data_IF_339776635440
#
_entry.id   IF_339776635440
#
_cell.length_a   1.000
_cell.length_b   1.000
_cell.length_c   1.000
_cell.angle_alpha   90.00
_cell.angle_beta   90.00
_cell.angle_gamma   90.00
#
_symmetry.space_group_name_H-M   'P 1'
#
loop_
_entity.id
_entity.type
_entity.pdbx_description
1 polymer ?
#
# COMPACT_ATOMS: atom_id res chain seq x y z
N UNK A 1 11.67 -5.36 -3.91
CA UNK A 1 10.75 -5.69 -2.96
C UNK A 1 11.09 -5.10 -1.68
N UNK A 2 12.10 -5.77 -1.07
CA UNK A 2 12.37 -4.52 0.58
C UNK A 2 12.47 -3.34 0.64
N UNK A 3 13.83 -2.71 -0.01
CA UNK A 3 13.45 -0.87 0.15
C UNK A 3 12.11 -0.81 -0.35
N UNK A 4 11.15 -1.17 -1.02
CA UNK A 4 10.11 -0.68 -1.43
C UNK A 4 8.69 -0.95 0.10
N UNK A 5 9.19 -2.07 0.85
CA UNK A 5 8.24 -2.59 2.28
C UNK A 5 9.13 -1.98 3.16
N UNK A 6 10.37 -1.41 3.23
CA UNK A 6 10.75 -1.30 4.45
C UNK A 6 10.38 0.15 3.98
N UNK A 7 10.29 1.10 3.09
CA UNK A 7 9.38 2.39 3.14
C UNK A 7 7.76 2.21 3.04
N UNK A 8 7.02 1.49 2.65
CA UNK A 8 5.85 1.33 3.10
C UNK A 8 5.98 1.23 4.59
N UNK A 9 6.61 0.04 5.16
CA UNK A 9 6.53 0.57 6.68
C UNK A 9 7.02 1.82 7.39
N UNK A 10 7.64 2.57 6.84
CA UNK A 10 7.92 3.95 7.52
C UNK A 10 6.80 5.33 7.44
N UNK A 11 5.97 4.98 6.12
CA UNK A 11 5.19 5.64 5.74
C UNK A 11 3.67 5.27 6.54
N UNK A 12 3.56 4.05 6.77
CA UNK A 12 2.31 3.37 7.73
C UNK A 12 2.44 4.07 9.53
N UNK A 13 4.07 4.13 9.34
CA UNK A 13 4.29 4.83 11.32
C UNK A 13 4.19 6.40 11.17
N UNK A 14 4.43 7.37 10.09
CA UNK A 14 3.75 8.40 10.20
C UNK A 14 2.77 8.80 9.87
N UNK A 15 1.92 7.45 9.47
CA UNK A 15 0.73 8.20 9.10
C UNK A 15 0.35 8.96 7.54
N UNK A 16 1.57 8.38 6.65
CA UNK A 16 1.24 9.15 5.35
C UNK A 16 0.39 7.95 4.48
N UNK A 17 -0.85 7.86 4.54
CA UNK A 17 -1.23 6.61 3.79
C UNK A 17 -1.52 7.12 2.25
N UNK A 18 -1.20 8.07 1.71
CA UNK A 18 -1.68 8.13 0.44
C UNK A 18 -0.20 7.61 -0.42
N UNK A 19 1.01 7.73 0.68
CA UNK A 19 2.20 7.06 -0.07
C UNK A 19 2.26 5.66 0.47
N UNK A 20 1.40 4.88 1.44
CA UNK A 20 1.66 3.46 2.01
C UNK A 20 0.58 3.03 0.61
N UNK A 21 -0.37 3.53 0.24
CA UNK A 21 -0.94 3.46 -1.22
C UNK A 21 -0.65 3.02 -2.58
N UNK A 22 0.32 4.05 -3.03
CA UNK A 22 1.12 4.12 -4.24
C UNK A 22 2.11 3.53 -3.96
N UNK A 23 2.56 3.35 -3.12
CA UNK A 23 4.33 1.68 -2.87
C UNK A 23 3.35 0.74 -2.77
N UNK A 24 2.09 0.34 -1.92
CA UNK A 24 1.85 -0.81 -2.41
C UNK A 24 1.21 -1.24 -3.75
N UNK A 25 0.75 -0.63 -4.15
CA UNK A 25 -0.24 -0.42 -6.06
C UNK A 25 1.08 -1.05 -6.71
N UNK A 26 2.54 0.08 -6.64
CA UNK A 26 3.74 -0.94 -7.54
C UNK A 26 4.23 -2.25 -7.24
N UNK A 27 3.99 -2.56 -6.48
CA UNK A 27 4.40 -4.03 -5.63
C UNK A 27 3.20 -5.07 -6.28
N UNK A 28 1.90 -4.75 -6.24
CA UNK A 28 1.08 -4.86 -6.13
C UNK A 28 1.09 -5.58 -8.10
N UNK A 29 1.47 -4.46 -8.91
CA UNK A 29 1.46 -4.56 -10.37
C UNK A 29 2.68 -4.97 -10.61
N UNK A 30 3.59 -4.95 -10.26
CA UNK A 30 4.95 -5.91 -10.52
C UNK A 30 4.74 -7.16 -10.06
N UNK A 31 3.99 -7.80 -8.89
CA UNK A 31 3.90 -9.03 -8.57
C UNK A 31 2.95 -9.60 -9.38
N UNK A 32 1.72 -8.88 -10.15
CA UNK A 32 0.94 -9.39 -11.00
C UNK A 32 1.71 -9.53 -12.36
N UNK A 33 2.46 -8.49 -12.88
CA UNK A 33 3.14 -9.05 -14.35
C UNK A 33 3.75 -10.32 -13.78
N UNK A 34 4.11 -10.75 -12.67
CA UNK A 34 5.37 -11.77 -12.69
C UNK A 34 4.47 -12.92 -12.53
N UNK A 35 3.13 -13.26 -13.06
CA UNK A 35 2.58 -14.23 -12.03
C UNK A 35 2.35 -14.53 -11.03
N UNK A 36 2.84 -13.78 -9.75
CA UNK A 36 2.68 -14.16 -8.12
C UNK A 36 1.22 -13.17 -7.68
N UNK A 37 0.75 -13.81 -7.63
CA UNK A 37 -0.79 -13.32 -7.32
C UNK A 37 -0.97 -13.72 -6.03
N UNK A 38 0.16 -14.35 -5.71
CA UNK A 38 -0.51 -13.71 -3.69
C UNK A 38 0.20 -12.49 -3.29
N UNK A 39 1.33 -12.97 -3.84
CA UNK A 39 1.78 -11.00 -3.56
C UNK A 39 1.53 -10.32 -4.30
N UNK A 40 0.72 -10.36 -5.16
CA UNK A 40 -0.25 -9.00 -6.03
C UNK A 40 -1.20 -9.33 -5.05
N UNK A 41 -2.20 -9.54 -4.50
CA UNK A 41 -3.22 -9.64 -4.22
C UNK A 41 -2.77 -9.14 -2.12
N UNK A 42 -1.79 -9.61 -1.87
CA UNK A 42 -1.38 -8.92 -0.82
C UNK A 42 -1.38 -7.53 -0.83
N UNK A 43 -0.50 -7.26 -1.42
CA UNK A 43 0.26 -5.71 -1.68
C UNK A 43 -1.58 -4.48 -2.37
N UNK A 44 -2.27 -5.48 -3.05
CA UNK A 44 -3.91 -4.85 -3.52
C UNK A 44 -4.58 -4.29 -2.20
N UNK A 45 -4.42 -5.23 -1.45
CA UNK A 45 -5.12 -5.22 0.02
C UNK A 45 -4.64 -4.51 1.10
N UNK A 46 -3.36 -3.91 1.01
CA UNK A 46 -2.77 -2.98 1.59
C UNK A 46 -3.16 -1.60 1.39
N UNK A 47 -2.95 -1.15 -0.51
CA UNK A 47 -3.14 -0.27 -1.22
C UNK A 47 -4.92 0.22 -0.31
N UNK A 48 -5.85 -0.43 -0.76
CA UNK A 48 -7.31 -0.64 -0.93
C UNK A 48 -7.28 0.02 0.68
N UNK A 49 -6.58 -0.80 1.79
CA UNK A 49 -7.33 -0.15 3.21
C UNK A 49 -6.58 1.10 3.62
N UNK A 50 -4.76 1.40 3.19
CA UNK A 50 -4.15 2.80 2.97
C UNK A 50 -5.87 3.69 2.73
N UNK A 51 -6.26 3.74 1.60
CA UNK A 51 -7.47 4.61 0.56
C UNK A 51 -8.72 4.55 2.06
N UNK A 52 -8.78 3.73 2.89
CA UNK A 52 -9.87 3.84 3.37
C UNK A 52 -9.58 4.68 5.26
N UNK A 53 -8.20 4.36 5.17
CA UNK A 53 -7.82 5.34 6.24
C UNK A 53 -7.26 7.02 6.11
N UNK A 54 -7.06 6.61 4.92
CA UNK A 54 -7.18 8.07 4.53
C UNK A 54 -8.34 9.00 4.34
N UNK A 55 -9.33 8.11 3.97
CA UNK A 55 -11.36 8.56 3.51
C UNK A 55 -11.74 9.30 5.07
N UNK A 56 -11.49 8.05 5.96
CA UNK A 56 -11.98 8.79 7.68
C UNK A 56 -10.93 9.52 8.09
N UNK A 57 -9.58 9.94 8.12
CA UNK A 57 -9.09 10.82 8.44
C UNK A 57 -9.98 12.46 7.58
N UNK A 58 -10.05 12.35 6.38
CA UNK A 58 -10.74 13.30 6.13
C UNK A 58 -11.93 13.71 6.35
N UNK A 59 -13.00 12.40 6.86
CA UNK A 59 -14.34 12.78 6.81
C UNK A 59 -14.46 12.97 8.65
N UNK A 60 -13.51 13.37 9.24
CA UNK A 60 -13.12 13.80 10.81
C UNK A 60 -13.46 15.22 10.52
N UNK A 61 -13.32 16.11 9.33
CA UNK A 61 -13.53 17.65 9.67
C UNK A 61 -14.75 18.08 9.66
#
# INVERSE_FOLDING_TARGET
EKVVTDAISYFEKEGMWDCVKEYAEILALQFYEANNHVKASKYFYISNNADKKHLRKGALK
#
